data_IF_556821384610
#
_entry.id   IF_556821384610
#
_cell.length_a   1.000
_cell.length_b   1.000
_cell.length_c   1.000
_cell.angle_alpha   90.00
_cell.angle_beta   90.00
_cell.angle_gamma   90.00
#
_symmetry.space_group_name_H-M   'P 1'
#
loop_
_entity.id
_entity.type
_entity.pdbx_description
1 polymer ?
#
# COMPACT_ATOMS: atom_id res chain seq x y z
N UNK A 1 18.13 3.03 -17.51
CA UNK A 1 17.10 3.20 -16.89
C UNK A 1 15.97 3.38 -17.98
N UNK A 2 16.47 4.11 -19.04
CA UNK A 2 15.75 4.60 -20.34
C UNK A 2 15.75 3.48 -21.60
N UNK A 3 16.78 2.43 -21.47
CA UNK A 3 16.49 1.29 -22.56
C UNK A 3 15.74 0.59 -22.13
N UNK A 4 15.48 0.19 -20.91
CA UNK A 4 14.39 -0.58 -20.13
C UNK A 4 13.54 -0.43 -20.20
N UNK A 5 12.81 1.14 -21.22
CA UNK A 5 11.47 1.53 -21.17
C UNK A 5 10.99 1.56 -22.55
N UNK A 6 11.97 0.72 -23.43
CA UNK A 6 12.57 0.74 -24.87
C UNK A 6 11.97 -0.61 -25.18
N UNK A 7 12.24 -1.45 -24.48
CA UNK A 7 12.27 -3.01 -24.80
C UNK A 7 10.45 -3.55 -24.15
N UNK A 8 9.70 -3.92 -25.46
CA UNK A 8 8.20 -4.27 -25.31
C UNK A 8 8.26 -5.64 -24.23
N UNK A 9 9.23 -6.50 -24.49
CA UNK A 9 9.87 -7.59 -23.65
C UNK A 9 9.97 -7.60 -22.50
N UNK A 10 10.13 -6.31 -21.81
CA UNK A 10 10.56 -5.84 -20.39
C UNK A 10 9.71 -6.53 -19.52
N UNK A 11 10.01 -6.81 -18.46
CA UNK A 11 9.50 -7.38 -17.26
C UNK A 11 8.12 -6.30 -16.44
N UNK A 12 9.01 -4.81 -16.11
CA UNK A 12 8.19 -3.92 -16.25
C UNK A 12 7.24 -3.65 -17.12
N UNK A 13 6.70 -3.68 -18.64
CA UNK A 13 5.58 -3.86 -19.43
C UNK A 13 4.80 -5.08 -19.11
N UNK A 14 5.36 -5.90 -18.31
CA UNK A 14 4.26 -7.09 -17.99
C UNK A 14 3.54 -6.84 -16.97
N UNK A 15 4.23 -6.21 -15.96
CA UNK A 15 3.72 -5.50 -14.65
C UNK A 15 2.46 -4.65 -15.22
N UNK A 16 3.02 -3.92 -15.53
CA UNK A 16 2.22 -2.50 -15.88
C UNK A 16 1.03 -2.73 -16.85
N UNK A 17 0.84 -3.97 -17.73
CA UNK A 17 -0.38 -4.00 -18.51
C UNK A 17 -1.04 -5.32 -17.58
N UNK A 18 -0.88 -5.95 -16.56
CA UNK A 18 -1.11 -6.67 -15.56
C UNK A 18 -1.73 -5.62 -14.51
N UNK A 19 -1.32 -4.66 -14.23
CA UNK A 19 -2.04 -3.66 -13.43
C UNK A 19 -3.12 -3.04 -13.90
N UNK A 20 -3.06 -2.38 -15.04
CA UNK A 20 -3.97 -1.79 -15.61
C UNK A 20 -4.53 -2.54 -16.43
N UNK A 21 -4.92 -3.86 -16.69
CA UNK A 21 -6.02 -4.66 -16.71
C UNK A 21 -6.93 -5.10 -15.80
N UNK A 22 -5.90 -5.18 -14.44
CA UNK A 22 -6.65 -6.14 -13.34
C UNK A 22 -7.18 -5.16 -12.44
N UNK A 23 -6.81 -3.82 -12.43
CA UNK A 23 -7.32 -2.94 -11.32
C UNK A 23 -8.17 -1.91 -12.35
N UNK A 24 -9.32 -1.23 -11.30
CA UNK A 24 -9.71 -0.03 -11.25
C UNK A 24 -9.04 0.94 -12.40
N UNK A 25 -9.48 1.69 -13.39
CA UNK A 25 -8.71 2.59 -13.77
C UNK A 25 -8.74 3.89 -13.23
N UNK A 26 -9.82 4.44 -12.37
CA UNK A 26 -9.75 5.43 -11.54
C UNK A 26 -8.88 5.23 -10.19
N UNK A 27 -8.87 3.94 -9.64
CA UNK A 27 -8.27 3.69 -8.48
C UNK A 27 -6.81 3.73 -8.79
N UNK A 28 -6.19 3.02 -9.85
CA UNK A 28 -5.08 3.37 -10.55
C UNK A 28 -4.30 4.76 -10.69
N UNK A 29 -5.31 5.47 -11.19
CA UNK A 29 -4.90 7.02 -11.70
C UNK A 29 -4.60 7.59 -10.55
N UNK A 30 -5.27 7.47 -9.49
CA UNK A 30 -5.31 8.60 -8.09
C UNK A 30 -4.20 7.56 -7.07
N UNK A 31 -4.38 6.46 -7.18
CA UNK A 31 -3.00 6.09 -6.75
C UNK A 31 -1.98 6.57 -6.75
N UNK A 32 -1.45 6.09 -8.36
CA UNK A 32 -0.43 6.94 -9.09
C UNK A 32 -0.40 8.41 -9.34
N UNK A 33 -0.87 9.31 -9.11
CA UNK A 33 -0.69 10.48 -8.85
C UNK A 33 -0.37 10.76 -7.38
N UNK A 34 -1.05 10.37 -6.66
CA UNK A 34 -1.14 10.37 -4.92
C UNK A 34 0.73 10.01 -4.51
N UNK A 35 1.16 8.98 -5.14
CA UNK A 35 3.01 8.75 -4.87
C UNK A 35 3.41 9.23 -6.24
N UNK A 36 3.26 9.36 -7.36
CA UNK A 36 3.86 9.92 -8.47
C UNK A 36 4.83 11.66 -8.28
N UNK A 37 3.38 11.91 -8.17
CA UNK A 37 3.30 13.51 -8.07
C UNK A 37 3.46 13.85 -6.72
N UNK A 38 2.20 13.59 -5.38
CA UNK A 38 2.11 14.35 -4.70
C UNK A 38 3.10 13.70 -3.52
N UNK A 39 3.48 12.67 -3.17
CA UNK A 39 4.26 12.07 -2.71
C UNK A 39 5.78 12.50 -2.83
N UNK A 40 6.11 12.11 -4.37
CA UNK A 40 7.85 11.65 -4.83
C UNK A 40 8.29 13.07 -5.68
N UNK A 41 7.26 14.12 -5.66
CA UNK A 41 7.76 15.58 -6.11
C UNK A 41 7.08 16.96 -5.68
N UNK A 42 5.94 16.66 -5.02
CA UNK A 42 5.41 17.64 -4.02
C UNK A 42 5.98 17.68 -2.71
N UNK A 43 5.54 16.49 -2.12
CA UNK A 43 6.08 16.38 -0.59
C UNK A 43 7.39 16.01 -0.43
N UNK A 44 8.32 15.70 -1.51
CA UNK A 44 10.17 15.30 -1.86
C UNK A 44 10.17 17.08 -1.36
N UNK A 45 9.71 18.13 -2.50
CA UNK A 45 10.59 19.24 -1.86
C UNK A 45 10.19 19.90 -0.91
N UNK A 46 8.50 19.45 -0.03
CA UNK A 46 8.18 20.38 1.12
C UNK A 46 9.75 19.19 2.35
N UNK A 47 9.74 18.13 1.78
CA UNK A 47 10.77 17.55 3.25
C UNK A 47 12.03 18.35 3.11
N UNK A 48 12.73 18.22 1.86
CA UNK A 48 13.61 18.83 1.51
C UNK A 48 13.97 20.03 1.89
N UNK A 49 12.97 21.10 2.03
CA UNK A 49 12.81 22.42 2.45
C UNK A 49 12.75 22.73 3.90
N UNK A 50 12.23 21.96 4.94
CA UNK A 50 12.10 21.50 6.12
C UNK A 50 13.30 20.59 6.81
N UNK A 51 14.04 20.15 5.99
CA UNK A 51 15.17 19.69 6.32
C UNK A 51 16.44 20.48 6.21
N UNK A 52 16.35 21.17 5.60
CA UNK A 52 17.19 22.38 5.05
C UNK A 52 16.70 23.27 5.97
N UNK A 53 15.95 23.74 6.65
CA UNK A 53 15.48 24.88 7.30
C UNK A 53 15.89 24.24 9.17
N UNK A 54 15.55 22.59 9.43
CA UNK A 54 15.87 22.69 10.82
C UNK A 54 17.28 21.43 10.87
N UNK A 55 17.65 21.26 10.22
CA UNK A 55 18.92 20.40 10.18
C UNK A 55 19.15 19.05 10.43
N UNK A 56 17.96 18.50 10.05
CA UNK A 56 18.20 16.64 10.36
C UNK A 56 16.96 16.15 9.07
N UNK A 57 17.33 15.13 8.95
CA UNK A 57 16.75 14.09 7.24
C UNK A 57 15.27 14.10 8.10
N UNK A 58 14.53 14.18 7.37
CA UNK A 58 12.83 13.43 7.65
C UNK A 58 12.36 12.07 6.50
N UNK A 59 12.49 11.39 7.33
CA UNK A 59 11.55 10.19 6.56
C UNK A 59 10.47 10.70 5.31
N UNK A 60 10.81 10.13 4.10
CA UNK A 60 9.62 10.56 3.21
C UNK A 60 8.12 9.10 3.17
N UNK A 61 8.26 8.36 4.29
CA UNK A 61 6.83 7.55 4.17
C UNK A 61 6.97 7.48 5.78
N UNK A 62 5.83 6.61 6.53
CA UNK A 62 5.92 6.64 7.83
C UNK A 62 5.51 4.88 7.81
N UNK A 63 5.68 4.31 8.64
CA UNK A 63 5.32 2.80 8.58
C UNK A 63 4.54 2.65 9.78
N UNK A 64 3.19 2.28 10.13
CA UNK A 64 2.49 2.33 11.67
C UNK A 64 1.93 0.62 11.52
N UNK A 65 2.12 0.13 12.89
CA UNK A 65 1.14 -0.59 13.62
C UNK A 65 -0.02 -0.77 13.85
N UNK A 66 -1.00 -0.88 13.05
CA UNK A 66 -2.58 -0.76 13.64
C UNK A 66 -3.12 -2.03 14.54
N UNK A 67 -3.07 -2.20 15.47
CA UNK A 67 -4.20 -3.19 16.47
C UNK A 67 -5.12 -2.78 16.64
N UNK A 68 -6.38 -3.06 16.70
CA UNK A 68 -8.12 -2.39 16.98
C UNK A 68 -8.05 -1.90 18.39
N UNK A 69 -7.97 -2.67 19.42
CA UNK A 69 -7.66 -2.74 20.73
C UNK A 69 -6.49 -2.09 21.65
N UNK A 70 -5.30 -1.55 20.34
CA UNK A 70 -4.30 -1.06 20.55
C UNK A 70 -4.13 -0.14 21.66
N UNK A 71 -2.43 0.50 21.59
CA UNK A 71 -2.55 1.98 22.16
C UNK A 71 -2.28 3.27 21.05
N UNK A 72 -2.52 2.69 19.77
CA UNK A 72 -2.39 3.48 19.08
C UNK A 72 -3.72 3.31 17.58
N UNK A 73 -4.71 4.07 18.40
CA UNK A 73 -6.08 3.91 17.79
C UNK A 73 -6.25 5.50 16.29
N UNK A 74 -7.14 4.57 15.86
CA UNK A 74 -7.28 5.59 14.31
C UNK A 74 -7.26 7.14 14.22
N UNK A 75 -7.69 7.12 15.37
CA UNK A 75 -7.80 8.80 16.07
C UNK A 75 -6.31 9.97 15.95
N UNK A 76 -5.45 8.55 16.65
CA UNK A 76 -3.89 9.40 16.71
C UNK A 76 -3.24 8.98 15.36
N UNK A 77 -3.38 7.64 14.33
CA UNK A 77 -2.75 7.56 13.35
C UNK A 77 -3.61 9.02 12.56
N UNK A 78 -4.52 9.14 12.29
CA UNK A 78 -5.25 10.23 11.42
C UNK A 78 -4.14 11.91 12.45
N UNK A 79 -4.26 12.00 13.37
CA UNK A 79 -3.03 12.88 13.59
C UNK A 79 -1.44 12.97 13.38
N UNK A 80 -0.79 11.61 13.06
CA UNK A 80 0.34 11.19 12.85
C UNK A 80 0.45 11.49 11.56
N UNK A 81 -0.55 11.68 10.44
CA UNK A 81 -0.83 11.67 8.75
C UNK A 81 -0.80 13.12 8.86
N UNK A 82 -2.20 14.10 10.06
CA UNK A 82 -1.58 15.39 10.04
C UNK A 82 -0.66 16.11 9.84
N UNK A 83 0.09 15.57 10.87
CA UNK A 83 1.21 16.59 11.21
C UNK A 83 2.50 15.72 10.00
N UNK A 84 2.71 14.49 9.63
CA UNK A 84 3.47 14.01 8.15
C UNK A 84 3.02 14.62 6.65
N UNK A 85 2.18 15.13 6.56
CA UNK A 85 1.51 15.85 5.33
C UNK A 85 1.84 17.28 5.64
N UNK A 86 2.45 17.74 7.10
CA UNK A 86 2.30 19.35 7.20
C UNK A 86 4.19 19.26 6.48
N UNK A 87 4.68 18.61 6.85
CA UNK A 87 6.42 18.47 6.27
C UNK A 87 6.31 17.68 5.11
N UNK A 88 5.73 17.11 4.58
CA UNK A 88 5.35 16.58 3.28
C UNK A 88 5.42 15.32 2.87
N UNK A 89 4.99 14.47 4.22
CA UNK A 89 4.88 13.01 4.41
C UNK A 89 3.76 12.74 3.55
N UNK A 90 3.75 12.01 1.88
CA UNK A 90 2.77 11.32 2.14
C UNK A 90 2.46 9.82 1.50
N UNK A 91 2.93 8.91 1.97
CA UNK A 91 3.38 7.94 1.86
C UNK A 91 2.71 7.01 3.41
N UNK A 92 2.36 6.12 3.14
CA UNK A 92 1.93 5.45 4.46
C UNK A 92 1.86 3.89 4.42
N UNK A 93 2.31 3.86 5.20
CA UNK A 93 1.97 1.47 5.47
C UNK A 93 1.31 1.34 6.80
N UNK A 94 -0.19 1.25 6.52
CA UNK A 94 -0.38 0.25 7.34
C UNK A 94 -0.32 -1.18 7.52
N UNK A 95 0.19 -1.49 8.54
CA UNK A 95 0.27 -3.08 9.31
C UNK A 95 -0.63 -3.30 10.41
N UNK A 96 -1.59 -4.33 9.77
CA UNK A 96 -2.45 -4.78 10.77
C UNK A 96 -2.26 -6.00 11.36
N UNK A 97 -1.62 -6.09 12.75
CA UNK A 97 -1.91 -7.10 13.31
C UNK A 97 -2.83 -7.85 13.63
N UNK A 98 -4.24 -7.49 13.34
CA UNK A 98 -5.56 -8.61 13.56
C UNK A 98 -6.44 -7.88 12.76
N UNK A 99 -7.76 -8.40 12.20
CA UNK A 99 -8.51 -8.05 11.14
C UNK A 99 -9.39 -7.00 11.51
N UNK A 100 -9.93 -5.97 11.41
CA UNK A 100 -10.40 -5.18 12.13
C UNK A 100 -12.28 -6.08 12.25
N UNK A 101 -12.62 -5.44 13.17
CA UNK A 101 -14.47 -6.00 13.12
C UNK A 101 -15.20 -5.91 11.89
N UNK A 102 -15.17 -4.00 12.02
CA UNK A 102 -15.27 -3.57 11.28
C UNK A 102 -14.43 -2.29 10.46
N UNK A 103 -14.55 -2.09 9.15
CA UNK A 103 -13.77 -1.92 8.19
C UNK A 103 -14.20 -0.54 8.35
N UNK A 104 -15.20 0.82 8.47
CA UNK A 104 -16.16 1.34 8.34
C UNK A 104 -15.01 2.69 8.72
N UNK A 105 -14.53 3.01 9.82
CA UNK A 105 -13.91 3.97 10.64
C UNK A 105 -11.59 4.04 9.97
N UNK A 106 -11.67 2.84 9.92
CA UNK A 106 -10.32 2.41 8.76
C UNK A 106 -10.86 3.28 7.43
N UNK A 107 -11.45 2.79 6.93
CA UNK A 107 -11.60 3.31 4.95
C UNK A 107 -12.10 4.39 5.04
N UNK A 108 -12.98 5.28 6.23
CA UNK A 108 -12.70 6.70 6.36
C UNK A 108 -11.83 7.06 6.78
N UNK A 109 -10.92 6.99 7.32
CA UNK A 109 -9.48 7.13 7.61
C UNK A 109 -8.50 7.26 6.39
N UNK A 110 -9.02 6.63 5.38
CA UNK A 110 -8.18 6.61 4.30
C UNK A 110 -8.90 7.65 2.91
N UNK A 111 -10.01 7.95 3.28
CA UNK A 111 -11.26 8.83 2.40
C UNK A 111 -10.87 10.01 3.21
N UNK A 112 -10.67 10.01 4.03
CA UNK A 112 -10.21 11.87 5.14
C UNK A 112 -8.55 12.03 4.52
N UNK A 113 -7.99 11.25 4.21
CA UNK A 113 -6.60 11.85 3.55
C UNK A 113 -6.58 11.37 2.19
N UNK A 114 -7.92 11.96 1.65
CA UNK A 114 -7.72 11.32 -0.16
C UNK A 114 -6.51 11.57 -1.04
N UNK A 115 -5.11 12.71 -0.82
CA UNK A 115 -4.20 12.63 -1.64
C UNK A 115 -2.95 12.42 -0.89
N UNK A 116 -3.14 11.01 -0.07
CA UNK A 116 -1.77 10.61 0.34
C UNK A 116 -2.21 9.01 -0.33
N UNK A 117 -1.00 8.44 -0.10
CA UNK A 117 -1.12 7.36 -0.74
C UNK A 117 -1.19 6.40 0.82
N UNK A 118 -1.78 5.12 0.62
CA UNK A 118 -1.74 4.24 1.25
C UNK A 118 -1.65 2.46 0.70
N UNK A 119 -0.50 1.98 1.69
CA UNK A 119 -0.22 0.98 1.98
C UNK A 119 -1.08 -0.02 2.76
N UNK A 120 -1.68 -0.66 2.63
CA UNK A 120 -2.37 -1.85 4.45
C UNK A 120 -2.19 -3.19 3.57
N UNK A 121 -1.12 -3.76 4.80
CA UNK A 121 -0.68 -4.96 5.07
C UNK A 121 -1.82 -5.50 5.87
N UNK A 122 -2.20 -6.96 5.05
CA UNK A 122 -2.95 -7.43 5.48
C UNK A 122 -2.44 -8.94 6.68
N UNK A 123 -2.76 -9.53 7.95
CA UNK A 123 -2.22 -10.45 8.47
C UNK A 123 -2.80 -11.43 7.56
N UNK A 124 -2.39 -12.69 7.76
CA UNK A 124 -2.81 -14.17 7.00
C UNK A 124 -3.56 -14.45 7.64
N UNK A 125 -5.00 -13.98 7.53
CA UNK A 125 -6.36 -14.11 7.57
C UNK A 125 -7.17 -13.99 6.56
N UNK A 126 -8.41 -14.50 6.55
CA UNK A 126 -9.72 -14.54 5.52
C UNK A 126 -10.06 -12.94 5.26
N UNK A 127 -10.02 -12.23 4.13
CA UNK A 127 -10.84 -11.24 3.85
C UNK A 127 -12.55 -11.89 3.53
N UNK A 128 -13.60 -11.04 3.99
CA UNK A 128 -15.17 -11.31 3.73
C UNK A 128 -15.59 -10.35 2.03
N UNK A 129 -16.46 -10.95 1.68
CA UNK A 129 -16.80 -10.01 0.80
C UNK A 129 -17.29 -8.36 1.07
N UNK A 130 -17.82 -8.15 2.09
CA UNK A 130 -18.13 -6.92 2.50
C UNK A 130 -16.84 -5.92 3.00
N UNK A 131 -15.97 -6.93 3.31
CA UNK A 131 -14.25 -5.90 3.78
C UNK A 131 -13.97 -5.44 2.65
N UNK A 132 -13.89 -6.40 1.69
CA UNK A 132 -13.53 -6.31 -0.05
C UNK A 132 -13.84 -5.51 -1.03
N UNK A 133 -15.35 -5.05 -0.48
CA UNK A 133 -15.97 -3.89 -1.13
C UNK A 133 -15.50 -2.64 -0.26
N UNK A 134 -15.71 -2.48 1.02
CA UNK A 134 -15.62 -1.67 1.40
C UNK A 134 -13.84 -0.98 1.19
N UNK A 135 -12.60 -1.70 0.85
CA UNK A 135 -11.34 -1.39 0.76
C UNK A 135 -11.62 -1.21 -1.08
N UNK A 136 -12.20 -1.89 -1.85
CA UNK A 136 -12.86 -1.16 -3.27
C UNK A 136 -13.05 0.20 -3.58
N UNK A 137 -13.55 0.77 -2.55
CA UNK A 137 -14.02 2.51 -2.39
C UNK A 137 -12.64 2.86 -2.22
N UNK A 138 -12.02 2.78 -1.70
CA UNK A 138 -10.52 3.32 -1.02
C UNK A 138 -9.61 3.30 -2.20
N UNK A 139 -9.88 5.00 -3.29
CA UNK A 139 -8.61 4.76 -4.45
C UNK A 139 -7.12 5.23 -4.51
N UNK A 140 -7.16 5.73 -3.11
CA UNK A 140 -5.97 6.32 -2.84
C UNK A 140 -5.03 4.50 -1.93
N UNK A 141 -5.45 3.53 -2.17
CA UNK A 141 -5.32 2.43 -1.39
C UNK A 141 -4.66 1.50 -2.04
N UNK A 142 -3.61 0.96 -1.92
CA UNK A 142 -2.98 -0.48 -2.52
C UNK A 142 -2.99 -1.57 -0.93
N UNK A 143 -3.65 -2.79 -1.25
CA UNK A 143 -4.53 -3.89 -0.57
C UNK A 143 -3.20 -4.83 -0.64
N UNK A 144 -1.84 -5.56 0.58
CA UNK A 144 -1.21 -6.54 0.42
C UNK A 144 -1.40 -7.21 1.06
N UNK A 145 -1.13 -8.47 1.00
CA UNK A 145 -1.52 -10.01 1.43
C UNK A 145 -0.68 -10.15 2.09
N UNK A 146 -0.57 -10.89 3.22
CA UNK A 146 0.86 -11.64 3.89
C UNK A 146 0.43 -13.12 2.57
N UNK A 147 2.17 -13.13 1.82
CA UNK A 147 2.18 -14.86 2.05
C UNK A 147 1.83 -16.43 2.78
N UNK A 148 1.00 -16.48 3.06
CA UNK A 148 0.83 -17.63 3.83
C UNK A 148 -0.47 -18.56 3.23
N UNK A 149 -1.28 -18.99 4.51
CA UNK A 149 -2.95 -19.82 4.00
C UNK A 149 -3.83 -19.35 3.20
N UNK A 150 -4.01 -17.74 3.71
CA UNK A 150 -5.11 -16.69 2.77
C UNK A 150 -5.13 -16.11 1.87
N UNK A 151 -3.87 -15.91 1.20
CA UNK A 151 -3.74 -14.56 0.10
C UNK A 151 -4.29 -15.12 -1.13
N UNK A 152 -4.08 -16.36 -1.77
CA UNK A 152 -4.34 -16.32 -2.86
C UNK A 152 -6.16 -16.10 -3.41
N UNK A 153 -6.83 -16.51 -1.85
CA UNK A 153 -8.13 -16.31 -2.23
C UNK A 153 -8.35 -14.54 -1.81
N UNK A 154 -7.92 -13.67 -0.77
CA UNK A 154 -7.60 -12.65 -0.38
C UNK A 154 -7.43 -11.85 -1.83
N UNK A 155 -6.09 -12.05 -2.57
CA UNK A 155 -5.90 -11.30 -4.02
C UNK A 155 -6.75 -11.53 -4.79
N UNK A 156 -7.37 -12.78 -5.11
CA UNK A 156 -8.72 -12.79 -6.05
C UNK A 156 -9.29 -12.27 -5.69
N UNK A 157 -10.09 -12.21 -4.39
CA UNK A 157 -10.98 -11.47 -3.99
C UNK A 157 -11.22 -9.67 -4.49
N UNK A 158 -9.99 -8.97 -3.85
CA UNK A 158 -9.28 -7.75 -4.39
C UNK A 158 -8.91 -7.51 -5.61
N UNK A 159 -8.68 -8.46 -6.91
CA UNK A 159 -8.50 -8.37 -8.02
C UNK A 159 -10.21 -8.38 -8.63
N UNK A 160 -11.19 -9.15 -8.06
CA UNK A 160 -12.39 -8.92 -8.32
C UNK A 160 -13.32 -7.64 -8.39
N UNK A 161 -12.64 -6.96 -7.35
CA UNK A 161 -13.39 -5.54 -6.74
C UNK A 161 -12.27 -4.15 -7.95
N UNK A 162 -10.78 -4.59 -8.90
CA UNK A 162 -10.39 -3.44 -9.14
C UNK A 162 -9.63 -3.16 -8.10
N UNK A 163 -8.92 -3.59 -6.76
CA UNK A 163 -8.40 -3.16 -5.87
C UNK A 163 -6.60 -3.20 -6.54
N UNK A 164 -6.08 -2.43 -6.52
CA UNK A 164 -4.27 -2.41 -6.57
C UNK A 164 -4.25 -2.91 -5.69
N UNK A 165 -3.27 -4.54 -5.77
CA UNK A 165 -2.78 -5.52 -4.98
C UNK A 165 -1.44 -6.20 -4.99
N UNK A 166 -0.71 -6.24 -4.24
CA UNK A 166 0.64 -6.55 -3.81
C UNK A 166 0.51 -7.87 -2.96
N UNK A 167 1.59 -8.40 -2.80
CA UNK A 167 2.08 -9.79 -1.87
C UNK A 167 3.24 -8.40 -0.72
N UNK A 168 2.80 -9.35 0.16
CA UNK A 168 4.16 -9.08 1.14
C UNK A 168 4.64 -10.67 1.66
N UNK A 169 5.84 -10.74 2.38
CA UNK A 169 6.87 -11.70 3.00
C UNK A 169 7.16 -11.53 4.26
N UNK A 170 6.91 -12.33 5.28
CA UNK A 170 7.39 -12.22 6.37
C UNK A 170 8.85 -13.15 6.73
N UNK A 171 9.79 -13.52 6.13
CA UNK A 171 11.04 -14.49 6.61
C UNK A 171 11.56 -14.21 7.86
N UNK A 172 11.25 -15.65 8.91
CA UNK A 172 11.94 -16.05 9.25
C UNK A 172 13.26 -16.71 9.23
N UNK A 173 12.74 -17.61 8.30
CA UNK A 173 14.21 -18.14 7.96
C UNK A 173 15.43 -17.76 7.06
N UNK A 174 16.55 -17.66 6.90
CA UNK A 174 17.81 -17.47 6.14
C UNK A 174 17.54 -17.90 4.91
N UNK A 175 17.03 -18.98 4.54
CA UNK A 175 16.69 -19.87 3.47
C UNK A 175 15.97 -19.06 2.08
N UNK A 176 17.36 -18.81 1.38
CA UNK A 176 16.57 -18.04 -0.01
C UNK A 176 16.18 -18.80 -1.06
N UNK A 177 16.28 -20.27 -1.34
CA UNK A 177 15.47 -20.77 -1.78
C UNK A 177 14.15 -21.18 -1.32
N UNK A 178 13.70 -21.31 -0.34
CA UNK A 178 12.81 -21.14 0.12
C UNK A 178 11.16 -20.18 -0.25
N UNK A 179 12.43 -19.16 0.67
CA UNK A 179 11.57 -17.66 0.32
C UNK A 179 11.54 -17.46 -1.49
N UNK A 180 12.85 -17.84 -2.17
CA UNK A 180 12.32 -18.00 -3.97
C UNK A 180 11.25 -18.58 -4.56
N UNK A 181 11.30 -19.39 -3.71
CA UNK A 181 10.12 -20.50 -3.91
C UNK A 181 8.62 -19.86 -3.43
N UNK A 182 8.20 -19.35 -2.58
CA UNK A 182 7.14 -19.21 -2.41
C UNK A 182 6.83 -17.64 -2.70
N UNK A 183 7.78 -17.10 -3.01
CA UNK A 183 7.48 -15.64 -3.88
C UNK A 183 7.55 -15.76 -5.88
N UNK A 184 7.63 -16.77 -5.96
CA UNK A 184 7.25 -17.19 -7.72
C UNK A 184 6.15 -17.59 -7.84
N UNK A 185 5.30 -18.44 -6.85
CA UNK A 185 4.07 -18.82 -7.15
C UNK A 185 2.99 -17.99 -7.20
N UNK A 186 3.78 -16.46 -6.39
CA UNK A 186 2.61 -15.70 -6.33
C UNK A 186 1.36 -14.63 -7.53
N UNK A 187 0.54 -14.76 -7.31
CA UNK A 187 -0.27 -14.37 -8.49
C UNK A 187 -0.29 -12.66 -8.35
N UNK A 188 0.37 -11.95 -7.32
CA UNK A 188 0.35 -10.49 -7.76
C UNK A 188 0.81 -10.02 -8.44
N UNK A 189 0.83 -8.79 -9.45
CA UNK A 189 1.48 -8.28 -10.20
C UNK A 189 2.92 -6.99 -9.30
N UNK A 190 2.88 -7.33 -7.87
CA UNK A 190 3.41 -6.70 -7.01
C UNK A 190 4.08 -7.35 -6.06
N UNK A 191 5.01 -7.44 -5.69
CA UNK A 191 5.65 -8.18 -4.39
C UNK A 191 6.33 -6.73 -3.61
#
# INVERSE_FOLDING_TARGET
SQTLLQDDNSPYYTILSRLTRETNHETLKKFGVNIGYTSWTYGASLIRSYEKEHGYDVPWTVFMHYLPDGPLGLKQIGGLIEEGRSIGIYTYFIYLEEMPEDWTELTELFHSFDNSAFLLLLPDRKLEDGDADLLSGCRNLLVSAEIASCYRENIRLLKQRGCIVANHYYYYSSDPEEITRQVKDCDSPLL
#
